data_IF_724835140448
#
_entry.id   IF_724835140448
#
_cell.length_a   1.000
_cell.length_b   1.000
_cell.length_c   1.000
_cell.angle_alpha   90.00
_cell.angle_beta   90.00
_cell.angle_gamma   90.00
#
_symmetry.space_group_name_H-M   'P 1'
#
loop_
_entity.id
_entity.type
_entity.pdbx_description
1 polymer ?
#
# COMPACT_ATOMS: atom_id res chain seq x y z
N UNK A 1 27.89 4.90 10.80
CA UNK A 1 27.72 3.93 11.82
C UNK A 1 26.84 4.33 12.82
N UNK A 2 25.67 3.70 12.61
CA UNK A 2 24.01 3.83 13.53
C UNK A 2 24.34 3.63 15.14
N UNK A 3 24.27 4.81 15.81
CA UNK A 3 24.64 4.44 17.41
C UNK A 3 23.95 3.24 17.69
N UNK A 4 24.30 2.32 18.51
CA UNK A 4 23.10 1.21 19.28
C UNK A 4 22.57 1.85 20.00
N UNK A 5 21.34 2.12 19.60
CA UNK A 5 19.71 2.75 20.36
C UNK A 5 19.86 1.86 21.31
N UNK A 6 19.63 2.46 22.76
CA UNK A 6 19.21 1.24 23.72
C UNK A 6 17.88 0.77 23.59
N UNK A 7 17.48 -0.06 23.44
CA UNK A 7 16.38 -0.75 23.73
C UNK A 7 15.21 0.05 24.59
N UNK A 8 14.63 1.11 24.09
CA UNK A 8 13.12 1.44 25.11
C UNK A 8 12.01 1.31 24.73
N UNK A 9 11.28 0.64 25.53
CA UNK A 9 9.47 0.70 25.50
C UNK A 9 9.16 2.20 25.16
N UNK A 10 9.10 2.69 26.43
CA UNK A 10 8.82 4.40 26.02
C UNK A 10 8.75 4.73 25.56
N UNK A 11 9.75 4.59 24.43
CA UNK A 11 10.17 5.21 22.85
C UNK A 11 8.77 4.91 21.97
N UNK A 12 8.05 3.84 21.85
CA UNK A 12 6.45 3.25 21.39
C UNK A 12 5.50 4.22 21.81
N UNK A 13 5.55 5.10 23.22
CA UNK A 13 4.24 5.78 22.90
C UNK A 13 3.92 6.85 22.41
N UNK A 14 4.22 7.00 21.33
CA UNK A 14 3.59 8.02 20.13
C UNK A 14 2.58 7.32 19.29
N UNK A 15 3.14 5.98 18.92
CA UNK A 15 2.43 5.36 18.58
C UNK A 15 1.21 3.95 19.14
N UNK A 16 1.44 4.39 20.87
CA UNK A 16 0.02 3.78 21.50
C UNK A 16 -1.13 5.23 21.79
N UNK A 17 -0.33 6.48 21.46
CA UNK A 17 -0.73 7.50 22.04
C UNK A 17 -1.83 8.08 20.45
N UNK A 18 -1.30 7.58 19.33
CA UNK A 18 -1.87 7.65 18.21
C UNK A 18 -3.26 6.50 18.32
N UNK A 19 -3.01 5.06 18.16
CA UNK A 19 -3.77 4.48 18.36
C UNK A 19 -4.70 4.51 19.41
N UNK A 20 -4.36 5.06 20.58
CA UNK A 20 -5.64 5.05 21.79
C UNK A 20 -6.38 6.24 21.33
N UNK A 21 -5.81 7.52 21.68
CA UNK A 21 -6.85 8.70 20.74
C UNK A 21 -7.83 8.33 19.69
N UNK A 22 -7.38 7.70 18.64
CA UNK A 22 -8.28 7.16 17.66
C UNK A 22 -9.67 6.24 17.87
N UNK A 23 -8.58 5.22 18.63
CA UNK A 23 -9.71 4.30 19.07
C UNK A 23 -10.76 4.78 20.23
N UNK A 24 -10.40 5.19 20.77
CA UNK A 24 -11.24 6.39 22.22
C UNK A 24 -12.27 7.20 21.64
N UNK A 25 -11.53 7.86 20.93
CA UNK A 25 -12.14 9.04 20.04
C UNK A 25 -13.82 8.49 19.28
N UNK A 26 -12.86 7.24 18.60
CA UNK A 26 -14.08 6.74 17.88
C UNK A 26 -15.57 6.31 18.45
N UNK A 27 -15.01 5.34 19.26
CA UNK A 27 -16.19 4.72 20.68
C UNK A 27 -16.81 5.56 21.56
N UNK A 28 -16.26 6.59 21.69
CA UNK A 28 -16.99 7.51 22.57
C UNK A 28 -17.79 8.06 21.22
N UNK A 29 -17.44 8.93 20.01
CA UNK A 29 -18.63 9.27 19.06
C UNK A 29 -19.14 8.75 18.23
N UNK A 30 -19.16 6.90 18.33
CA UNK A 30 -19.45 6.26 17.77
C UNK A 30 -19.59 5.96 16.21
N UNK A 31 -18.56 6.60 15.74
CA UNK A 31 -18.19 6.64 14.65
C UNK A 31 -16.96 7.14 14.24
N UNK A 32 -16.45 5.67 13.12
CA UNK A 32 -14.78 5.95 13.11
C UNK A 32 -14.06 7.24 12.39
N UNK A 33 -15.45 7.64 11.79
CA UNK A 33 -15.06 8.80 10.39
C UNK A 33 -15.31 10.01 10.71
N UNK A 34 -15.43 9.99 12.28
CA UNK A 34 -15.85 11.49 13.11
C UNK A 34 -14.48 12.43 13.18
N UNK A 35 -13.10 11.16 13.68
CA UNK A 35 -12.56 11.79 14.27
C UNK A 35 -11.35 11.47 12.77
N UNK A 36 -10.95 13.39 12.36
CA UNK A 36 -9.60 13.21 11.30
C UNK A 36 -8.56 12.34 12.13
N UNK A 37 -7.70 11.77 11.23
CA UNK A 37 -6.79 10.87 11.16
C UNK A 37 -5.33 12.05 11.50
N UNK A 38 -5.62 12.91 10.81
CA UNK A 38 -4.51 13.90 11.01
C UNK A 38 -4.51 14.64 11.74
N UNK A 39 -5.27 14.68 12.61
CA UNK A 39 -5.24 15.13 14.25
C UNK A 39 -4.52 14.22 15.21
N UNK A 40 -5.20 13.42 15.17
CA UNK A 40 -4.14 12.10 15.46
C UNK A 40 -2.91 11.87 15.61
N UNK A 41 -2.38 11.67 14.39
CA UNK A 41 -0.91 11.84 14.05
C UNK A 41 -0.13 13.48 14.43
N UNK A 42 -0.92 13.76 14.07
CA UNK A 42 -0.86 15.58 14.89
C UNK A 42 -0.18 15.69 16.47
N UNK A 43 -0.69 15.00 17.51
CA UNK A 43 -1.13 14.71 18.76
C UNK A 43 -0.04 14.03 18.99
N UNK A 44 0.25 12.76 18.13
CA UNK A 44 0.80 12.02 18.93
C UNK A 44 2.49 12.77 18.39
N UNK A 45 2.85 13.48 17.20
CA UNK A 45 4.05 13.48 16.75
C UNK A 45 4.80 14.66 17.75
N UNK A 46 3.60 15.58 18.69
CA UNK A 46 3.85 16.72 19.38
C UNK A 46 3.99 15.23 20.43
N UNK A 47 3.68 14.53 21.13
CA UNK A 47 3.57 13.89 22.31
C UNK A 47 5.30 13.39 22.20
N UNK A 48 5.62 12.75 20.87
CA UNK A 48 7.19 12.24 20.28
C UNK A 48 8.30 13.31 20.50
N UNK A 49 7.86 14.38 20.20
CA UNK A 49 8.84 15.43 20.14
C UNK A 49 9.33 15.71 21.85
N UNK A 50 7.79 15.79 22.29
CA UNK A 50 8.20 16.00 24.09
C UNK A 50 8.83 15.31 24.32
N UNK A 51 8.04 13.81 24.82
CA UNK A 51 9.11 12.98 25.62
C UNK A 51 10.73 12.24 25.06
N UNK A 52 10.71 12.84 24.10
CA UNK A 52 12.08 12.55 23.37
C UNK A 52 13.68 12.92 24.27
N UNK A 53 14.46 11.91 24.32
CA UNK A 53 15.56 11.83 25.06
C UNK A 53 16.82 13.03 23.95
N UNK A 54 16.48 13.32 22.93
CA UNK A 54 17.27 13.78 21.88
C UNK A 54 17.66 15.32 22.30
N UNK A 55 17.73 15.83 23.09
CA UNK A 55 18.42 17.16 23.68
C UNK A 55 17.50 18.26 24.07
N UNK A 56 17.85 19.44 23.58
CA UNK A 56 17.37 20.74 23.51
C UNK A 56 16.18 20.37 22.74
N UNK A 57 14.65 21.08 22.90
CA UNK A 57 13.64 21.17 21.98
C UNK A 57 13.88 21.70 20.60
N UNK A 58 14.93 22.52 20.44
CA UNK A 58 15.25 22.75 18.87
C UNK A 58 15.88 21.04 18.19
N UNK A 59 16.36 20.64 18.61
CA UNK A 59 17.55 19.26 18.41
C UNK A 59 16.30 18.26 17.98
N UNK A 60 14.98 18.56 18.86
CA UNK A 60 14.25 17.13 18.84
C UNK A 60 13.31 17.85 17.58
N UNK A 61 12.82 18.97 17.21
CA UNK A 61 12.34 19.44 16.22
C UNK A 61 13.40 19.26 15.16
N UNK A 62 13.80 19.07 14.92
CA UNK A 62 15.42 18.94 13.66
C UNK A 62 15.26 17.62 13.29
N UNK A 63 15.00 16.79 14.53
CA UNK A 63 14.83 15.33 14.05
C UNK A 63 13.82 14.89 13.32
N UNK A 64 12.74 15.44 13.79
CA UNK A 64 11.38 14.99 13.48
C UNK A 64 11.66 15.76 12.00
N UNK A 65 11.93 16.72 11.28
CA UNK A 65 11.61 16.94 10.26
C UNK A 65 12.92 16.22 9.70
N UNK A 66 14.06 15.65 9.94
CA UNK A 66 14.76 14.85 9.22
C UNK A 66 14.13 13.74 8.70
N UNK A 67 13.14 13.19 9.89
CA UNK A 67 12.10 12.10 9.81
C UNK A 67 11.31 12.28 8.82
N UNK A 68 10.35 13.46 8.48
CA UNK A 68 9.51 13.79 7.82
C UNK A 68 10.49 14.07 6.22
N UNK A 69 11.46 14.71 6.47
CA UNK A 69 12.28 15.13 4.96
C UNK A 69 12.68 13.59 4.10
N UNK A 70 12.42 12.66 5.28
CA UNK A 70 13.04 11.03 4.22
C UNK A 70 12.78 11.12 2.89
N UNK A 71 13.79 10.75 2.25
CA UNK A 71 14.16 10.40 0.79
C UNK A 71 12.80 9.55 0.13
N UNK A 72 12.19 8.69 0.75
CA UNK A 72 11.02 7.83 0.64
C UNK A 72 9.98 8.64 1.16
N UNK A 73 9.74 9.49 1.77
CA UNK A 73 8.47 9.84 2.36
C UNK A 73 8.40 11.28 1.59
N UNK A 74 9.36 11.71 0.80
CA UNK A 74 9.26 12.59 -0.39
C UNK A 74 9.05 12.21 -1.59
N UNK A 75 9.34 10.99 -1.75
CA UNK A 75 9.11 9.98 -2.55
C UNK A 75 7.40 10.01 -2.71
N UNK A 76 7.26 9.29 -1.56
CA UNK A 76 5.53 9.83 -1.77
C UNK A 76 4.30 10.43 -1.77
N UNK A 77 5.30 11.60 -1.30
CA UNK A 77 4.64 13.27 -1.51
C UNK A 77 4.62 13.69 -2.48
N UNK A 78 6.00 13.16 -3.92
CA UNK A 78 5.57 13.49 -5.09
C UNK A 78 4.51 12.86 -5.87
N UNK A 79 4.18 11.51 -5.74
CA UNK A 79 3.39 10.71 -6.08
C UNK A 79 2.30 11.05 -6.00
N UNK A 80 2.20 11.42 -4.67
CA UNK A 80 0.27 11.90 -4.45
C UNK A 80 -0.05 13.31 -5.20
N UNK A 81 1.10 14.17 -5.12
CA UNK A 81 0.69 15.66 -6.09
C UNK A 81 0.62 14.95 -7.58
N UNK A 82 1.68 13.58 -7.94
CA UNK A 82 1.21 13.81 -9.67
C UNK A 82 -0.36 13.06 -9.97
N UNK A 83 -0.35 11.78 -8.90
CA UNK A 83 -1.73 11.43 -8.43
C UNK A 83 -2.79 11.72 -8.89
N UNK A 84 -2.88 13.08 -8.07
CA UNK A 84 -4.02 14.19 -7.89
C UNK A 84 -3.96 14.83 -9.27
N UNK A 85 -3.38 15.63 -9.59
CA UNK A 85 -3.36 16.76 -10.76
C UNK A 85 -3.45 15.20 -12.02
N UNK A 86 -3.13 13.72 -11.92
CA UNK A 86 -3.87 13.04 -12.99
C UNK A 86 -4.89 12.52 -13.12
N UNK A 87 -5.25 12.39 -12.01
CA UNK A 87 -7.10 12.21 -11.44
C UNK A 87 -7.72 12.81 -12.00
N UNK A 88 -7.58 14.25 -11.39
CA UNK A 88 -8.57 15.82 -11.84
C UNK A 88 -8.70 15.56 -13.34
N UNK A 89 -7.23 15.80 -13.73
CA UNK A 89 -6.99 15.96 -15.87
C UNK A 89 -7.90 15.10 -16.19
N UNK A 90 -7.54 13.51 -15.80
CA UNK A 90 -8.29 12.74 -16.54
C UNK A 90 -10.11 12.66 -16.38
N UNK A 91 -10.41 12.99 -15.07
CA UNK A 91 -12.14 13.49 -14.94
C UNK A 91 -12.42 14.12 -15.37
N UNK A 92 -11.63 15.54 -15.64
CA UNK A 92 -12.32 17.15 -16.29
C UNK A 92 -12.60 16.72 -17.85
N UNK A 93 -11.46 15.95 -18.66
CA UNK A 93 -11.34 15.10 -20.00
C UNK A 93 -12.15 14.70 -20.16
N UNK A 94 -12.96 13.55 -18.97
CA UNK A 94 -13.65 12.83 -18.98
C UNK A 94 -13.41 11.00 -19.51
N UNK A 95 -11.72 11.12 -19.44
CA UNK A 95 -11.03 9.96 -19.70
C UNK A 95 -11.32 8.89 -18.87
N UNK A 96 -11.64 9.08 -17.67
CA UNK A 96 -12.63 8.44 -16.62
C UNK A 96 -13.65 7.45 -16.70
N UNK A 97 -14.53 8.10 -17.36
CA UNK A 97 -16.14 7.84 -17.92
C UNK A 97 -15.75 7.38 -19.31
N UNK A 98 -14.67 7.63 -20.65
CA UNK A 98 -15.30 6.81 -21.51
C UNK A 98 -14.35 5.33 -21.27
N UNK A 99 -13.50 5.26 -20.30
CA UNK A 99 -12.65 3.80 -19.60
C UNK A 99 -13.35 3.01 -19.14
N UNK A 100 -14.10 3.59 -18.07
CA UNK A 100 -15.23 2.88 -17.05
C UNK A 100 -16.47 2.31 -18.65
N UNK A 101 -16.71 2.63 -19.28
CA UNK A 101 -17.61 2.53 -20.46
C UNK A 101 -17.05 1.42 -21.77
N UNK A 102 -15.96 1.70 -21.80
CA UNK A 102 -15.10 1.00 -21.92
C UNK A 102 -15.19 -0.52 -21.68
N UNK A 103 -14.48 -0.40 -20.26
CA UNK A 103 -14.77 -1.38 -19.11
C UNK A 103 -15.84 -2.59 -19.09
N UNK A 104 -17.28 -1.38 -19.10
CA UNK A 104 -18.29 -2.28 -18.79
C UNK A 104 -19.22 -2.43 -20.38
N UNK A 105 -18.23 -2.09 -21.24
CA UNK A 105 -18.92 -2.90 -22.84
C UNK A 105 -18.17 -4.09 -22.79
N UNK A 106 -16.85 -4.11 -22.13
CA UNK A 106 -16.28 -5.92 -22.40
C UNK A 106 -16.65 -7.05 -21.56
N UNK A 107 -16.32 -6.22 -20.33
CA UNK A 107 -16.59 -7.45 -19.60
C UNK A 107 -18.01 -7.47 -18.85
N UNK A 108 -18.62 -8.55 -18.95
CA UNK A 108 -20.04 -9.54 -18.23
C UNK A 108 -19.73 -8.82 -17.06
N UNK A 109 -20.91 -8.23 -16.64
CA UNK A 109 -21.60 -7.76 -15.15
C UNK A 109 -20.78 -8.98 -14.04
N UNK A 110 -21.03 -10.00 -14.29
CA UNK A 110 -20.73 -11.03 -13.20
C UNK A 110 -18.96 -11.29 -13.61
N UNK A 111 -18.62 -10.74 -14.04
CA UNK A 111 -17.27 -10.62 -14.14
C UNK A 111 -16.47 -9.23 -13.93
N UNK A 112 -17.04 -8.34 -13.35
CA UNK A 112 -16.26 -6.83 -13.15
C UNK A 112 -15.46 -6.93 -12.10
N UNK A 113 -16.04 -7.75 -10.62
CA UNK A 113 -15.42 -7.66 -9.31
C UNK A 113 -14.26 -8.91 -10.11
N UNK A 114 -14.24 -10.04 -10.55
CA UNK A 114 -12.76 -10.40 -10.81
C UNK A 114 -11.92 -10.16 -11.97
N UNK A 115 -12.48 -9.93 -12.69
CA UNK A 115 -11.80 -8.89 -14.34
C UNK A 115 -11.83 -8.00 -13.38
N UNK A 116 -11.93 -7.08 -12.33
CA UNK A 116 -11.01 -5.57 -11.74
C UNK A 116 -9.79 -6.24 -10.67
N UNK A 117 -10.11 -7.15 -10.07
CA UNK A 117 -8.71 -7.63 -9.56
C UNK A 117 -7.75 -8.60 -9.92
N UNK A 118 -8.30 -9.90 -11.18
CA UNK A 118 -7.40 -9.95 -12.06
C UNK A 118 -6.33 -9.09 -12.63
N UNK A 119 -6.98 -7.60 -12.94
CA UNK A 119 -6.50 -6.70 -13.99
C UNK A 119 -5.10 -5.99 -12.70
N UNK A 120 -5.70 -5.68 -11.74
CA UNK A 120 -4.68 -5.21 -10.53
C UNK A 120 -3.69 -6.32 -10.19
N UNK A 121 -3.59 -7.43 -10.08
CA UNK A 121 -2.95 -8.76 -9.91
C UNK A 121 -1.72 -8.67 -11.24
N UNK A 122 -2.39 -9.08 -12.55
CA UNK A 122 -1.38 -8.98 -13.18
C UNK A 122 -0.69 -7.62 -13.57
N UNK A 123 -1.08 -6.15 -14.03
CA UNK A 123 -0.52 -4.79 -13.68
C UNK A 123 0.32 -4.81 -12.67
N UNK A 124 0.13 -5.04 -11.53
CA UNK A 124 1.40 -4.87 -9.94
C UNK A 124 2.34 -6.05 -10.28
N UNK A 125 2.23 -7.15 -10.71
CA UNK A 125 2.99 -7.93 -11.23
C UNK A 125 3.80 -7.59 -12.06
N UNK A 126 3.51 -7.18 -13.26
CA UNK A 126 3.91 -6.77 -14.14
C UNK A 126 5.04 -5.47 -13.83
N UNK A 127 4.68 -4.48 -13.28
CA UNK A 127 5.03 -3.36 -12.93
C UNK A 127 5.80 -3.11 -11.37
N UNK A 128 5.87 -4.15 -10.47
CA UNK A 128 6.50 -4.63 -9.42
C UNK A 128 6.45 -3.48 -8.35
N UNK A 129 5.40 -2.82 -8.53
CA UNK A 129 4.73 -1.67 -7.64
C UNK A 129 3.03 -1.58 -7.56
N UNK A 130 3.21 -1.87 -6.08
CA UNK A 130 1.41 -1.58 -5.34
C UNK A 130 1.00 -0.23 -5.77
N UNK A 131 1.56 0.58 -5.78
CA UNK A 131 1.27 2.28 -5.63
C UNK A 131 0.92 2.60 -6.89
N UNK A 132 1.81 2.18 -8.01
CA UNK A 132 1.35 2.42 -9.16
C UNK A 132 0.28 1.69 -9.63
N UNK A 133 0.42 0.77 -9.16
CA UNK A 133 -1.05 -0.55 -9.74
C UNK A 133 -2.33 0.51 -9.24
N UNK A 134 -2.00 0.50 -7.99
CA UNK A 134 -3.51 1.50 -6.98
C UNK A 134 -3.47 2.86 -8.02
N UNK A 135 -2.52 3.57 -7.93
CA UNK A 135 -3.07 5.14 -8.68
C UNK A 135 -3.33 4.53 -10.05
N UNK A 136 -3.13 3.94 -10.53
CA UNK A 136 -3.63 3.61 -12.29
C UNK A 136 -5.02 3.12 -12.48
N UNK A 137 -5.32 2.64 -11.22
CA UNK A 137 -6.87 1.44 -11.38
C UNK A 137 -7.96 2.18 -10.60
N UNK A 138 -7.28 2.83 -9.76
CA UNK A 138 -8.25 3.71 -8.46
C UNK A 138 -9.38 4.18 -9.18
N UNK A 139 -9.09 5.60 -10.02
CA UNK A 139 -10.19 6.49 -11.01
C UNK A 139 -10.78 5.35 -11.39
N UNK A 140 -10.56 4.57 -12.47
CA UNK A 140 -11.49 3.15 -13.26
C UNK A 140 -12.75 2.30 -11.89
N UNK A 141 -11.76 2.20 -11.11
CA UNK A 141 -12.88 1.40 -10.22
C UNK A 141 -13.79 2.33 -9.80
N UNK A 142 -13.54 3.14 -9.01
CA UNK A 142 -14.41 4.38 -8.59
C UNK A 142 -15.32 4.74 -9.47
N UNK A 143 -15.42 4.66 -11.17
CA UNK A 143 -15.76 5.77 -11.95
C UNK A 143 -17.04 4.12 -11.96
N UNK A 144 -16.51 2.47 -12.40
CA UNK A 144 -17.24 1.43 -12.05
C UNK A 144 -18.26 1.64 -11.37
N UNK A 145 -17.59 1.72 -10.10
CA UNK A 145 -18.58 1.53 -8.73
C UNK A 145 -19.84 2.53 -9.05
N UNK A 146 -19.28 3.61 -9.07
CA UNK A 146 -20.36 4.97 -9.40
C UNK A 146 -22.06 4.57 -10.62
N UNK A 147 -21.22 4.08 -11.76
CA UNK A 147 -22.16 3.08 -12.80
C UNK A 147 -23.22 2.59 -12.84
N UNK A 148 -22.13 1.46 -11.58
CA UNK A 148 -23.06 -0.22 -11.60
C UNK A 148 -23.68 0.25 -10.04
N UNK A 149 -23.62 0.76 -8.98
CA UNK A 149 -23.66 1.29 -8.14
C UNK A 149 -23.13 0.13 -7.11
N UNK A 150 -22.09 -0.13 -7.35
CA UNK A 150 -21.58 -1.07 -6.39
C UNK A 150 -20.71 0.05 -5.33
N UNK A 151 -20.73 -0.86 -4.12
CA UNK A 151 -20.06 0.25 -3.63
C UNK A 151 -18.66 0.23 -3.12
N UNK A 152 -18.36 1.58 -3.34
CA UNK A 152 -16.95 2.63 -3.93
C UNK A 152 -15.96 1.77 -2.83
N UNK A 153 -15.40 1.62 -1.34
CA UNK A 153 -15.39 1.09 -0.66
C UNK A 153 -14.76 -0.45 -0.80
N UNK A 154 -15.70 -1.11 -1.20
CA UNK A 154 -15.22 -2.31 -1.83
C UNK A 154 -14.66 -2.48 -2.85
N UNK A 155 -15.10 -1.93 -4.18
CA UNK A 155 -14.53 -1.97 -5.45
C UNK A 155 -12.85 -1.43 -5.36
N UNK A 156 -12.98 -0.42 -4.51
CA UNK A 156 -11.19 0.03 -4.34
C UNK A 156 -10.08 -0.71 -3.55
N UNK A 157 -10.95 -1.57 -2.41
CA UNK A 157 -10.32 -3.09 -1.95
C UNK A 157 -10.05 -3.74 -2.76
N UNK A 158 -10.88 -4.22 -3.97
CA UNK A 158 -10.40 -5.08 -4.60
C UNK A 158 -9.47 -5.01 -5.24
N UNK A 159 -9.06 -3.76 -5.53
CA UNK A 159 -7.87 -3.09 -6.59
C UNK A 159 -6.60 -2.93 -5.75
N UNK A 160 -6.45 -2.99 -4.25
CA UNK A 160 -5.78 -2.56 -3.19
C UNK A 160 -5.20 -4.27 -3.15
N UNK A 161 -6.12 -5.28 -3.18
CA UNK A 161 -5.85 -6.81 -2.84
C UNK A 161 -5.18 -6.94 -4.31
N UNK A 162 -5.50 -6.65 -5.14
CA UNK A 162 -5.01 -7.02 -6.33
C UNK A 162 -3.57 -6.75 -6.79
N UNK A 163 -2.99 -5.32 -6.43
CA UNK A 163 -1.98 -4.71 -6.15
C UNK A 163 -0.99 -4.99 -4.95
N UNK A 164 -1.62 -5.61 -3.96
CA UNK A 164 -0.54 -6.41 -3.00
C UNK A 164 -0.18 -7.81 -3.47
N UNK A 165 -1.00 -8.61 -4.03
CA UNK A 165 -0.73 -9.37 -4.62
C UNK A 165 0.34 -9.72 -5.97
N UNK A 166 0.76 -8.62 -6.45
CA UNK A 166 1.31 -8.56 -7.79
C UNK A 166 2.56 -7.86 -6.91
N UNK A 167 2.38 -6.94 -6.25
CA UNK A 167 3.70 -6.88 -5.07
C UNK A 167 4.24 -7.62 -4.31
N UNK A 168 3.65 -8.96 -3.88
CA UNK A 168 4.44 -9.95 -3.13
C UNK A 168 4.68 -10.83 -3.93
N UNK A 169 4.18 -11.53 -5.42
CA UNK A 169 4.96 -11.72 -6.39
C UNK A 169 5.81 -11.35 -7.27
N UNK A 170 5.90 -10.53 -7.42
CA UNK A 170 6.60 -9.89 -8.65
C UNK A 170 8.33 -10.52 -8.45
N UNK A 171 8.87 -10.13 -9.76
CA UNK A 171 10.37 -10.68 -10.20
C UNK A 171 11.04 -9.11 -9.04
N UNK A 172 10.66 -8.62 -10.06
CA UNK A 172 11.23 -6.69 -9.90
C UNK A 172 10.72 -6.03 -8.98
N UNK A 173 9.88 -6.08 -7.50
CA UNK A 173 9.36 -5.52 -6.56
C UNK A 173 10.46 -5.33 -5.98
N UNK A 174 11.18 -4.13 -5.28
CA UNK A 174 11.68 -3.79 -4.18
C UNK A 174 11.74 -4.36 -3.23
N UNK A 175 10.59 -4.93 -2.68
CA UNK A 175 10.39 -5.90 -1.74
C UNK A 175 10.87 -7.16 -1.86
N UNK A 176 10.46 -7.66 -2.89
CA UNK A 176 11.20 -9.03 -3.33
C UNK A 176 12.63 -9.10 -3.74
N UNK A 177 13.48 -7.92 -3.98
CA UNK A 177 14.82 -7.60 -4.32
C UNK A 177 15.79 -7.53 -2.77
N UNK A 178 15.06 -7.21 -1.54
CA UNK A 178 15.57 -6.60 -0.70
C UNK A 178 15.24 -7.94 0.38
N UNK A 179 14.40 -8.17 0.26
CA UNK A 179 14.02 -10.19 0.99
C UNK A 179 14.94 -10.74 0.14
N UNK A 180 15.16 -10.80 -0.88
CA UNK A 180 16.12 -12.22 -1.34
C UNK A 180 17.76 -12.19 -1.04
N UNK A 181 18.40 -10.67 -1.47
CA UNK A 181 19.36 -9.95 -0.99
C UNK A 181 19.67 -10.23 0.16
N UNK A 182 19.11 -9.86 1.40
CA UNK A 182 19.52 -10.06 2.82
C UNK A 182 19.61 -11.03 3.48
N UNK A 183 18.59 -12.06 2.69
CA UNK A 183 18.84 -13.89 2.92
C UNK A 183 19.59 -14.34 2.40
N UNK A 184 20.01 -14.12 1.00
CA UNK A 184 20.82 -14.70 0.32
C UNK A 184 20.48 -15.72 -0.30
N UNK A 185 19.35 -15.56 -0.89
CA UNK A 185 18.86 -16.23 -2.04
C UNK A 185 18.27 -15.96 -3.17
N UNK A 186 18.32 -16.78 -4.32
CA UNK A 186 17.54 -16.11 -5.49
C UNK A 186 15.97 -15.58 -5.50
N UNK A 187 15.22 -14.84 -6.27
CA UNK A 187 14.42 -14.50 -6.79
C UNK A 187 13.31 -15.48 -7.24
N UNK A 188 13.72 -16.03 -7.99
CA UNK A 188 12.90 -17.34 -8.22
C UNK A 188 12.65 -18.31 -7.62
N UNK A 189 13.93 -18.29 -6.35
CA UNK A 189 13.21 -19.63 -5.23
C UNK A 189 12.11 -19.00 -4.40
N UNK A 190 12.43 -17.04 -4.03
CA UNK A 190 11.24 -16.94 -3.24
C UNK A 190 9.96 -17.08 -3.45
N UNK A 191 9.83 -16.94 -5.32
CA UNK A 191 9.16 -16.63 -5.96
C UNK A 191 8.38 -18.34 -5.99
N UNK A 192 9.16 -19.47 -5.91
CA UNK A 192 8.22 -20.77 -5.79
C UNK A 192 8.24 -21.29 -4.56
N UNK A 193 7.92 -20.55 -3.59
CA UNK A 193 7.60 -20.66 -1.82
C UNK A 193 6.12 -19.71 -1.73
N UNK A 194 6.63 -18.15 -2.30
CA UNK A 194 5.48 -17.10 -2.24
C UNK A 194 4.19 -17.88 -3.04
N UNK A 195 4.47 -18.22 -4.16
CA UNK A 195 3.26 -18.38 -4.88
C UNK A 195 2.74 -20.10 -5.05
N UNK A 196 3.03 -20.73 -3.85
CA UNK A 196 2.53 -22.01 -3.33
C UNK A 196 1.38 -21.33 -1.64
N UNK A 197 2.03 -20.41 -1.46
CA UNK A 197 0.97 -19.92 -0.45
C UNK A 197 -0.27 -18.96 -0.92
N UNK A 198 0.31 -18.25 -1.97
CA UNK A 198 -0.85 -16.64 -2.29
C UNK A 198 -1.56 -17.08 -3.33
N UNK A 199 -0.65 -17.98 -4.05
CA UNK A 199 -1.87 -18.39 -5.31
C UNK A 199 -3.25 -18.79 -5.38
N UNK A 200 -3.21 -20.26 -4.12
CA UNK A 200 -4.55 -20.32 -3.92
C UNK A 200 -4.89 -19.16 -2.79
N UNK A 201 -4.81 -18.52 -2.26
CA UNK A 201 -5.55 -17.41 -1.58
C UNK A 201 -6.73 -16.37 -2.98
N UNK A 202 -5.15 -15.95 -3.88
CA UNK A 202 -6.09 -15.16 -5.10
C UNK A 202 -7.18 -16.26 -5.68
N UNK A 203 -7.06 -17.08 -6.28
CA UNK A 203 -7.56 -18.08 -6.50
C UNK A 203 -9.04 -18.00 -5.38
N UNK A 204 -8.94 -18.72 -4.40
CA UNK A 204 -9.89 -18.46 -3.79
C UNK A 204 -11.05 -16.97 -3.23
N UNK A 205 -9.91 -16.04 -3.79
CA UNK A 205 -10.78 -14.79 -3.24
C UNK A 205 -11.46 -14.36 -4.83
N UNK A 206 -10.72 -15.01 -5.95
CA UNK A 206 -11.44 -14.16 -7.15
C UNK A 206 -12.63 -15.08 -7.14
N UNK A 207 -12.87 -16.34 -6.86
CA UNK A 207 -14.25 -17.19 -6.60
C UNK A 207 -15.04 -16.37 -5.83
N UNK A 208 -14.57 -15.80 -4.81
CA UNK A 208 -15.06 -15.19 -4.39
C UNK A 208 -16.06 -14.33 -4.74
N UNK A 209 -15.09 -13.07 -5.43
CA UNK A 209 -15.41 -12.22 -6.58
C UNK A 209 -16.45 -12.49 -7.57
N UNK A 210 -16.33 -13.94 -8.41
CA UNK A 210 -16.97 -14.73 -9.23
C UNK A 210 -18.50 -14.41 -8.72
N UNK A 211 -18.96 -14.91 -7.41
CA UNK A 211 -20.23 -15.17 -7.12
C UNK A 211 -20.92 -13.83 -6.83
N UNK A 212 -20.26 -13.06 -6.09
CA UNK A 212 -20.34 -12.12 -5.70
C UNK A 212 -20.79 -10.90 -7.35
N UNK A 213 -20.18 -10.64 -7.75
CA UNK A 213 -20.21 -10.41 -9.26
C UNK A 213 -21.45 -11.25 -9.69
N UNK A 214 -21.84 -12.14 -9.58
CA UNK A 214 -23.27 -12.88 -10.14
C UNK A 214 -24.75 -12.34 -9.74
N UNK A 215 -24.43 -11.29 -8.30
CA UNK A 215 -25.83 -10.88 -8.37
C UNK A 215 -25.68 -9.15 -8.42
N UNK A 216 -24.44 -8.61 -10.03
CA UNK A 216 -24.76 -7.76 -10.15
C UNK A 216 -25.54 -7.46 -11.50
N UNK A 217 -26.52 -6.64 -11.67
CA UNK A 217 -27.10 -6.31 -12.79
C UNK A 217 -26.99 -4.88 -13.37
N UNK A 218 -26.38 -4.36 -14.09
CA UNK A 218 -25.85 -3.44 -14.66
C UNK A 218 -27.13 -3.19 -15.77
N UNK A 219 -27.65 -2.08 -15.60
CA UNK A 219 -28.02 -1.42 -16.80
C UNK A 219 -26.97 -1.05 -18.06
N UNK A 220 -27.41 -1.42 -19.23
CA UNK A 220 -26.15 -1.24 -19.81
C UNK A 220 -26.12 0.32 -19.96
N UNK A 221 -25.27 1.08 -19.65
CA UNK A 221 -25.22 2.53 -20.88
C UNK A 221 -24.60 2.55 -22.08
N UNK A 222 -25.78 2.69 -22.56
CA UNK A 222 -25.57 3.10 -24.46
C UNK A 222 -25.08 4.03 -24.89
N UNK A 223 -24.28 4.31 -24.08
CA UNK A 223 -23.47 5.89 -24.37
C UNK A 223 -22.20 5.55 -25.00
N UNK A 224 -22.06 5.79 -26.62
CA UNK A 224 -20.81 5.43 -27.14
C UNK A 224 -19.30 5.81 -26.19
N UNK A 225 -18.40 4.89 -26.73
CA UNK A 225 -17.15 4.88 -26.51
C UNK A 225 -17.04 5.60 -26.76
N UNK A 226 -16.21 6.66 -26.34
CA UNK A 226 -15.16 8.15 -26.86
C UNK A 226 -13.67 7.31 -26.81
N UNK A 227 -13.27 7.15 -27.94
CA UNK A 227 -11.92 6.01 -27.87
C UNK A 227 -10.53 7.49 -28.12
N UNK A 228 -10.51 8.05 -28.10
CA UNK A 228 -9.78 9.33 -27.93
C UNK A 228 -9.52 9.60 -26.40
N UNK A 229 -10.86 9.79 -25.42
CA UNK A 229 -10.62 9.80 -24.14
C UNK A 229 -10.20 8.93 -23.53
N UNK A 230 -9.78 7.25 -24.46
CA UNK A 230 -9.48 6.50 -23.44
C UNK A 230 -8.03 6.34 -23.16
N UNK A 231 -7.33 6.99 -24.70
CA UNK A 231 -5.99 7.39 -24.50
C UNK A 231 -4.98 7.30 -23.25
N UNK A 232 -5.36 8.56 -22.56
CA UNK A 232 -4.36 8.83 -21.61
C UNK A 232 -4.31 7.42 -20.89
N UNK A 233 -5.69 6.71 -20.66
CA UNK A 233 -5.33 5.44 -19.52
C UNK A 233 -4.35 4.08 -19.91
N UNK A 234 -5.02 3.84 -21.08
CA UNK A 234 -4.04 3.26 -22.24
C UNK A 234 -2.63 3.53 -22.25
N UNK A 235 -2.33 4.64 -22.48
CA UNK A 235 -0.79 4.98 -22.42
C UNK A 235 -0.21 4.90 -20.95
N UNK A 236 -1.01 5.42 -19.64
CA UNK A 236 -0.46 5.12 -18.27
C UNK A 236 -0.64 3.28 -18.06
N UNK A 237 -1.06 3.00 -18.85
CA UNK A 237 -1.51 1.37 -18.29
C UNK A 237 -0.09 0.73 -19.20
N UNK A 238 -0.07 0.65 -20.55
CA UNK A 238 1.19 0.59 -21.49
C UNK A 238 2.46 0.57 -21.09
N UNK A 239 2.55 1.89 -20.58
CA UNK A 239 4.16 2.65 -19.94
C UNK A 239 4.49 2.13 -18.46
N UNK A 240 3.17 1.65 -17.72
CA UNK A 240 3.19 1.14 -16.28
C UNK A 240 3.26 -0.35 -16.76
N UNK A 241 3.15 -1.00 -17.54
CA UNK A 241 3.13 -2.62 -18.10
C UNK A 241 4.58 -2.61 -18.55
N UNK A 242 4.83 -1.63 -19.21
CA UNK A 242 6.61 -1.52 -19.50
C UNK A 242 7.40 -1.52 -18.70
N UNK A 243 7.18 -0.81 -17.29
CA UNK A 243 7.79 -0.86 -16.26
C UNK A 243 8.56 0.27 -16.35
N UNK A 244 8.13 1.25 -16.84
CA UNK A 244 8.22 3.25 -16.51
C UNK A 244 8.23 3.73 -14.66
N UNK A 245 8.93 4.00 -14.53
CA UNK A 245 8.85 4.66 -13.15
C UNK A 245 7.83 5.60 -13.18
N UNK A 246 6.73 5.36 -12.21
CA UNK A 246 5.46 5.76 -11.74
C UNK A 246 5.32 7.53 -11.71
N UNK A 247 6.33 8.06 -11.57
CA UNK A 247 6.20 9.56 -11.63
C UNK A 247 6.04 9.98 -12.94
N UNK A 248 6.86 9.18 -14.24
CA UNK A 248 6.81 9.96 -15.50
C UNK A 248 5.50 9.07 -16.06
N UNK A 249 5.08 7.71 -15.87
CA UNK A 249 3.89 7.82 -16.09
C UNK A 249 2.99 8.36 -15.93
N UNK A 250 2.85 9.23 -14.98
CA UNK A 250 1.95 10.44 -14.35
C UNK A 250 2.00 11.36 -14.82
N UNK A 251 3.53 11.83 -15.29
CA UNK A 251 3.23 12.85 -16.01
C UNK A 251 2.80 13.03 -17.90
N UNK A 252 3.69 11.81 -18.40
CA UNK A 252 2.78 11.23 -19.55
C UNK A 252 1.15 11.13 -19.43
N UNK A 253 0.51 11.03 -18.14
CA UNK A 253 -0.86 10.45 -18.12
C UNK A 253 -1.45 12.27 -18.27
N UNK A 254 -0.75 13.19 -17.30
CA UNK A 254 -1.46 14.33 -17.04
C UNK A 254 -1.31 15.16 -18.65
N UNK A 255 -0.01 14.86 -19.29
CA UNK A 255 0.44 15.95 -20.06
C UNK A 255 -0.75 15.09 -21.84
N UNK A 256 -0.86 13.48 -21.96
CA UNK A 256 -1.84 13.28 -22.52
C UNK A 256 -3.36 13.51 -22.28
N UNK A 257 -3.79 13.72 -21.25
CA UNK A 257 -5.13 14.15 -20.95
C UNK A 257 -5.43 15.01 -21.55
N UNK A 258 -4.51 16.46 -21.01
CA UNK A 258 -4.24 18.04 -21.93
C UNK A 258 -3.94 17.70 -23.70
N UNK A 259 -3.73 17.11 -24.03
CA UNK A 259 -3.57 17.07 -25.57
C UNK A 259 -4.94 16.70 -26.12
N UNK A 260 -5.45 15.46 -25.36
CA UNK A 260 -6.68 14.48 -25.91
C UNK A 260 -8.05 15.87 -25.42
N UNK A 261 -7.98 16.40 -24.36
CA UNK A 261 -9.28 17.62 -24.15
C UNK A 261 -9.00 18.63 -25.11
N UNK A 262 -7.86 19.15 -25.25
CA UNK A 262 -7.63 19.99 -26.33
C UNK A 262 -8.21 20.08 -27.74
N UNK A 263 -7.98 18.70 -27.88
CA UNK A 263 -8.27 18.04 -29.42
C UNK A 263 -9.66 17.58 -29.23
N UNK A 264 -10.21 17.05 -27.97
CA UNK A 264 -11.77 16.74 -28.02
C UNK A 264 -12.57 18.19 -27.68
N UNK A 265 -11.72 19.33 -27.57
CA UNK A 265 -12.59 20.16 -27.03
C UNK A 265 -13.50 20.30 -25.34
N UNK A 266 -13.01 19.09 -25.25
CA UNK A 266 -13.86 18.78 -23.41
C UNK A 266 -13.23 19.55 -22.73
N UNK A 267 -11.72 20.29 -22.61
CA UNK A 267 -11.10 21.50 -21.57
C UNK A 267 -10.75 22.13 -22.55
N UNK A 268 -10.89 23.31 -22.03
CA UNK A 268 -9.55 24.97 -22.55
C UNK A 268 -8.28 24.80 -21.80
N UNK A 269 -7.18 25.19 -22.22
CA UNK A 269 -6.23 25.08 -21.66
C UNK A 269 -5.93 25.48 -20.13
N UNK A 270 -6.98 26.80 -19.87
CA UNK A 270 -6.81 27.62 -18.31
C UNK A 270 -7.31 26.36 -17.61
N UNK A 271 -8.55 25.99 -17.99
CA UNK A 271 -9.20 24.64 -16.97
C UNK A 271 -8.16 23.56 -16.79
N UNK A 272 -7.31 23.17 -17.54
CA UNK A 272 -6.24 22.17 -17.58
C UNK A 272 -5.42 22.30 -16.18
N UNK A 273 -5.40 23.89 -16.11
CA UNK A 273 -4.36 24.23 -14.79
C UNK A 273 -4.92 24.12 -13.51
N UNK A 274 -6.11 24.49 -13.58
CA UNK A 274 -7.18 24.83 -12.42
C UNK A 274 -7.81 23.37 -12.04
N UNK A 275 -7.85 22.03 -13.03
CA UNK A 275 -8.47 20.67 -12.32
C UNK A 275 -6.84 20.15 -12.07
N UNK A 276 -5.46 20.75 -12.60
CA UNK A 276 -4.60 20.21 -11.55
C UNK A 276 -4.13 20.61 -10.08
N UNK A 277 -4.53 22.11 -10.36
CA UNK A 277 -4.37 22.74 -8.90
C UNK A 277 -5.84 21.63 -8.02
N UNK A 278 -6.51 21.56 -8.63
CA UNK A 278 -7.79 21.02 -7.28
C UNK A 278 -7.16 19.83 -7.13
N UNK A 279 -7.04 19.25 -8.47
CA UNK A 279 -6.35 17.54 -7.70
C UNK A 279 -4.89 17.62 -6.73
N UNK A 280 -3.76 18.58 -6.95
CA UNK A 280 -2.83 18.33 -6.03
C UNK A 280 -3.61 18.86 -4.57
N UNK A 281 -4.88 19.86 -4.80
CA UNK A 281 -5.65 20.36 -3.11
C UNK A 281 -5.76 19.38 -2.32
N UNK A 282 -6.28 17.94 -3.23
CA UNK A 282 -7.48 17.23 -2.82
C UNK A 282 -6.49 16.14 -2.01
N UNK A 283 -5.16 16.17 -2.47
CA UNK A 283 -3.92 14.89 -1.64
C UNK A 283 -3.58 15.64 -0.17
N UNK A 284 -3.45 17.04 -0.21
CA UNK A 284 -3.29 17.75 0.95
C UNK A 284 -3.36 17.22 2.28
N UNK A 285 -4.48 16.56 2.50
CA UNK A 285 -4.60 15.61 3.98
C UNK A 285 -3.28 14.30 4.00
N UNK A 286 -3.44 13.59 3.06
CA UNK A 286 -2.90 12.41 2.76
C UNK A 286 -0.95 13.12 2.87
N UNK A 287 -1.00 14.17 2.39
CA UNK A 287 0.54 14.99 2.42
C UNK A 287 0.79 15.11 4.00
N UNK A 288 0.18 15.81 4.51
CA UNK A 288 0.11 15.88 5.97
C UNK A 288 0.47 14.94 7.00
N UNK A 289 -0.84 13.84 6.36
CA UNK A 289 -0.62 12.76 7.35
C UNK A 289 1.33 11.57 6.93
N UNK A 290 1.52 12.17 5.85
CA UNK A 290 2.95 11.40 5.49
C UNK A 290 3.90 11.97 6.46
N UNK A 291 4.13 13.31 6.17
CA UNK A 291 5.06 13.73 7.21
C UNK A 291 4.72 13.88 8.31
N UNK A 292 3.99 13.82 8.73
CA UNK A 292 3.72 13.56 10.35
C UNK A 292 4.05 12.13 10.79
N UNK A 293 3.60 10.91 10.01
CA UNK A 293 3.72 10.08 10.17
C UNK A 293 5.09 9.43 9.66
N UNK A 294 6.39 10.59 9.28
CA UNK A 294 7.96 9.94 8.99
C UNK A 294 8.52 10.82 10.49
N UNK A 295 8.32 12.19 10.37
CA UNK A 295 8.54 12.22 11.81
C UNK A 295 8.69 11.78 12.81
N UNK A 296 7.02 11.03 13.11
CA UNK A 296 6.90 11.05 14.69
C UNK A 296 7.66 9.10 14.50
N UNK A 297 7.52 8.60 13.17
CA UNK A 297 8.36 7.14 13.51
C UNK A 297 10.15 7.35 12.97
N UNK A 298 10.66 8.54 13.10
CA UNK A 298 12.24 8.56 13.11
C UNK A 298 12.53 8.84 14.68
N UNK A 299 11.44 9.38 15.60
CA UNK A 299 11.37 9.57 16.76
C UNK A 299 11.42 8.27 17.53
N UNK A 300 10.79 7.74 17.24
CA UNK A 300 10.67 6.29 17.54
C UNK A 300 11.49 5.54 17.34
N UNK A 301 12.29 5.54 16.36
CA UNK A 301 13.76 4.86 15.85
C UNK A 301 14.68 5.16 16.88
N UNK A 302 14.83 6.84 16.95
CA UNK A 302 15.53 7.67 17.34
C UNK A 302 15.93 7.31 18.85
N UNK A 303 14.66 7.30 19.46
CA UNK A 303 14.85 6.91 20.82
C UNK A 303 14.54 5.20 21.33
N UNK A 304 15.11 4.49 20.66
CA UNK A 304 14.80 2.76 20.58
C UNK A 304 14.02 2.48 20.77
N UNK A 305 12.47 2.76 20.47
CA UNK A 305 11.88 1.78 20.23
C UNK A 305 11.59 0.62 19.26
N UNK A 306 12.63 0.65 17.79
CA UNK A 306 12.60 -0.43 17.38
C UNK A 306 13.41 -1.75 17.98
N UNK A 307 14.44 -0.90 18.52
CA UNK A 307 15.44 -1.54 19.27
C UNK A 307 14.97 -2.54 20.60
N UNK A 308 13.88 -2.08 21.03
CA UNK A 308 13.14 -2.53 22.11
C UNK A 308 12.63 -3.63 21.30
N UNK A 309 11.65 -3.32 19.91
CA UNK A 309 10.84 -4.58 19.66
C UNK A 309 11.75 -5.61 19.13
N UNK A 310 12.72 -5.39 18.06
CA UNK A 310 14.18 -6.43 18.16
C UNK A 310 14.39 -7.11 19.32
N UNK A 311 15.21 -6.88 20.25
CA UNK A 311 15.48 -7.18 21.28
C UNK A 311 13.87 -8.40 22.31
N UNK A 312 12.78 -7.93 21.72
CA UNK A 312 11.73 -8.46 22.32
C UNK A 312 11.86 -9.93 21.37
N UNK A 313 11.38 -9.55 20.73
CA UNK A 313 11.12 -10.50 19.45
C UNK A 313 12.44 -11.74 19.59
N UNK A 314 13.63 -11.62 19.23
CA UNK A 314 14.39 -12.38 19.37
C UNK A 314 14.97 -13.13 20.69
N UNK A 315 14.29 -13.02 21.59
CA UNK A 315 15.14 -13.06 22.95
C UNK A 315 14.37 -14.62 23.37
N UNK A 316 13.53 -14.82 22.58
CA UNK A 316 12.32 -15.44 23.06
C UNK A 316 11.69 -16.73 22.23
N UNK A 317 12.95 -16.90 21.06
CA UNK A 317 13.03 -17.96 20.06
C UNK A 317 13.39 -19.17 20.33
N UNK A 318 12.66 -20.61 20.35
CA UNK A 318 13.83 -21.64 21.28
C UNK A 318 13.37 -22.93 19.81
N UNK A 319 12.46 -22.84 18.97
CA UNK A 319 12.12 -23.73 17.71
C UNK A 319 12.00 -23.02 16.61
N UNK A 320 12.59 -23.89 15.75
CA UNK A 320 12.54 -23.35 14.12
C UNK A 320 11.10 -22.70 13.65
N UNK A 321 10.03 -22.90 14.53
CA UNK A 321 8.61 -22.86 14.25
C UNK A 321 8.34 -21.31 14.74
N UNK A 322 9.05 -21.41 15.76
CA UNK A 322 9.14 -19.83 16.50
C UNK A 322 9.94 -18.99 15.90
N UNK A 323 11.00 -19.25 15.16
CA UNK A 323 12.20 -18.43 14.76
C UNK A 323 10.92 -17.86 13.28
N UNK A 324 10.61 -18.69 12.86
CA UNK A 324 9.50 -18.28 11.79
C UNK A 324 8.73 -17.20 12.35
N UNK A 325 8.20 -17.41 13.11
CA UNK A 325 6.99 -16.78 13.64
C UNK A 325 7.08 -15.45 14.10
N UNK A 326 9.02 -15.05 14.44
CA UNK A 326 9.75 -13.95 15.44
C UNK A 326 10.00 -13.32 14.04
N UNK A 327 10.47 -13.79 12.61
CA UNK A 327 11.01 -13.35 11.59
C UNK A 327 9.58 -12.92 11.15
N UNK A 328 8.42 -13.16 11.20
CA UNK A 328 7.26 -12.52 10.51
C UNK A 328 6.72 -11.77 11.59
N UNK A 329 6.87 -11.88 13.15
CA UNK A 329 5.49 -10.55 13.75
C UNK A 329 7.42 -9.04 13.61
N UNK A 330 8.86 -9.64 13.84
CA UNK A 330 9.78 -8.87 13.25
C UNK A 330 9.39 -7.31 12.10
N UNK A 331 9.30 -8.40 11.37
CA UNK A 331 9.11 -7.64 9.36
C UNK A 331 7.66 -6.55 10.10
N UNK A 332 6.47 -7.58 10.83
CA UNK A 332 5.12 -6.83 10.69
C UNK A 332 5.32 -5.65 11.85
N UNK A 333 6.13 -5.87 12.89
CA UNK A 333 5.96 -4.21 13.59
C UNK A 333 7.29 -3.36 13.05
N UNK A 334 8.12 -3.93 11.78
CA UNK A 334 8.89 -2.82 11.62
C UNK A 334 8.02 -2.02 10.65
N UNK A 335 7.53 -2.85 10.01
CA UNK A 335 6.58 -2.57 8.78
C UNK A 335 5.23 -1.62 9.57
N UNK A 336 4.53 -2.07 10.52
CA UNK A 336 3.51 -0.56 11.42
C UNK A 336 4.69 0.31 11.59
N UNK A 337 5.96 0.34 12.30
CA UNK A 337 6.95 1.51 12.81
C UNK A 337 7.32 2.30 11.47
N UNK A 338 7.43 1.64 10.04
CA UNK A 338 8.22 2.60 9.18
C UNK A 338 7.40 3.16 8.10
N UNK A 339 5.57 2.53 8.31
CA UNK A 339 4.73 2.69 7.07
C UNK A 339 5.21 2.33 5.71
N UNK A 340 6.51 1.90 5.38
CA UNK A 340 6.87 1.12 4.43
C UNK A 340 7.84 -0.32 4.06
N UNK A 341 6.99 -0.80 3.26
CA UNK A 341 7.62 -2.31 3.16
C UNK A 341 9.19 -2.56 2.99
N UNK A 342 9.10 -1.95 2.33
CA UNK A 342 10.93 -1.89 1.72
C UNK A 342 11.93 -1.50 2.28
N UNK A 343 11.88 -0.81 3.85
CA UNK A 343 12.31 0.01 4.90
C UNK A 343 12.27 -1.30 5.82
N UNK A 344 11.34 -1.52 6.36
CA UNK A 344 10.71 -2.92 7.06
C UNK A 344 11.47 -4.61 6.49
N UNK A 345 11.54 -4.06 5.67
CA UNK A 345 12.85 -5.34 5.38
C UNK A 345 14.64 -5.35 5.06
N UNK A 346 14.70 -3.73 4.70
CA UNK A 346 15.97 -3.42 5.34
C UNK A 346 16.53 -3.56 6.26
N UNK A 347 15.51 -2.87 7.71
CA UNK A 347 15.89 -3.16 8.67
C UNK A 347 15.40 -4.42 9.40
N UNK A 348 14.74 -5.03 9.42
CA UNK A 348 14.45 -6.38 9.86
C UNK A 348 15.04 -7.78 9.04
N UNK A 349 15.89 -7.74 7.24
CA UNK A 349 16.45 -8.78 6.77
C UNK A 349 17.75 -9.40 7.23
N UNK A 350 18.61 -8.61 7.96
CA UNK A 350 19.36 -8.79 8.85
C UNK A 350 19.57 -9.87 9.74
N UNK A 351 18.98 -9.27 10.82
CA UNK A 351 18.57 -10.04 12.14
C UNK A 351 17.66 -10.85 11.94
N UNK A 352 16.63 -11.19 10.61
CA UNK A 352 16.08 -12.58 10.43
C UNK A 352 16.61 -13.44 9.83
N UNK A 353 17.86 -13.17 8.83
CA UNK A 353 18.80 -14.06 8.78
C UNK A 353 19.90 -14.73 9.93
N UNK A 354 20.09 -13.67 10.63
CA UNK A 354 20.80 -14.55 11.90
C UNK A 354 19.96 -15.34 12.77
N UNK A 355 18.59 -15.25 12.96
CA UNK A 355 17.40 -16.01 13.17
C UNK A 355 17.72 -17.38 12.65
N UNK A 356 17.53 -16.81 11.37
CA UNK A 356 17.20 -18.29 9.96
C UNK A 356 18.13 -18.93 10.73
N UNK A 357 19.49 -18.71 10.52
CA UNK A 357 20.64 -19.90 10.52
C UNK A 357 20.93 -20.11 11.86
N UNK A 358 20.61 -19.35 12.66
CA UNK A 358 20.60 -19.95 14.45
C UNK A 358 19.74 -21.10 14.32
N UNK A 359 18.59 -21.51 13.91
CA UNK A 359 17.70 -22.20 13.94
C UNK A 359 17.42 -23.03 12.83
N UNK A 360 18.07 -22.80 12.02
CA UNK A 360 18.04 -23.50 10.82
C UNK A 360 16.25 -23.60 9.80
N UNK A 361 16.31 -22.41 9.77
CA UNK A 361 15.20 -21.80 8.98
C UNK A 361 15.73 -22.06 7.33
N UNK A 362 15.33 -21.94 6.81
CA UNK A 362 15.70 -22.21 5.17
C UNK A 362 15.46 -20.68 4.23
N UNK A 363 16.87 -19.80 4.14
CA UNK A 363 16.90 -19.00 3.26
C UNK A 363 15.42 -18.21 2.73
N UNK A 364 15.07 -19.27 1.69
CA UNK A 364 13.72 -19.35 0.79
C UNK A 364 13.00 -18.98 1.85
N UNK A 365 12.49 -19.53 2.31
CA UNK A 365 11.32 -19.33 3.70
C UNK A 365 11.63 -18.29 4.05
N UNK A 366 12.45 -17.84 4.81
CA UNK A 366 13.04 -16.65 5.32
C UNK A 366 12.84 -15.47 4.90
N UNK A 367 12.89 -15.74 2.92
CA UNK A 367 12.84 -14.24 2.45
C UNK A 367 11.19 -14.34 2.05
N UNK A 368 10.78 -15.37 2.14
CA UNK A 368 9.43 -15.77 1.74
C UNK A 368 8.34 -14.94 2.87
N UNK A 369 8.45 -15.29 3.79
CA UNK A 369 7.99 -14.40 4.99
C UNK A 369 8.11 -13.24 5.25
N UNK A 370 9.57 -12.88 5.32
CA UNK A 370 9.84 -11.39 4.91
C UNK A 370 9.04 -10.74 4.25
N UNK A 371 8.66 -10.95 2.72
CA UNK A 371 7.86 -10.19 2.22
C UNK A 371 6.60 -10.57 1.92
N UNK A 372 5.65 -12.07 2.12
CA UNK A 372 4.52 -11.53 2.66
C UNK A 372 4.03 -11.49 3.78
N UNK A 373 4.71 -10.59 4.94
CA UNK A 373 4.22 -10.47 5.85
C UNK A 373 4.38 -9.33 6.08
N UNK A 374 5.11 -7.85 5.43
CA UNK A 374 5.49 -7.28 4.96
C UNK A 374 4.30 -6.05 4.44
N UNK A 375 4.09 -7.60 2.84
CA UNK A 375 3.21 -7.17 2.48
C UNK A 375 2.23 -7.51 2.79
N UNK A 376 1.43 -8.02 3.91
CA UNK A 376 -0.02 -7.99 4.38
C UNK A 376 0.11 -6.78 5.31
N UNK A 377 0.72 -6.71 6.25
CA UNK A 377 0.70 -5.64 6.80
C UNK A 377 1.16 -4.17 6.04
N UNK A 378 1.24 -3.82 5.06
CA UNK A 378 1.39 -2.81 4.69
C UNK A 378 0.15 -2.24 3.73
N UNK A 379 -0.38 -3.65 3.28
CA UNK A 379 -1.86 -3.86 2.30
C UNK A 379 -2.99 -3.19 3.52
N UNK A 380 -3.01 -3.73 5.21
CA UNK A 380 -3.85 -3.12 5.84
C UNK A 380 -3.56 -1.79 6.53
N UNK A 381 -2.44 -1.25 6.80
CA UNK A 381 -2.22 -0.33 7.59
C UNK A 381 -3.11 0.90 6.80
N UNK A 382 -3.82 1.65 7.66
CA UNK A 382 -4.34 2.92 7.35
C UNK A 382 -3.72 4.09 6.80
N UNK A 383 -2.32 4.56 7.50
CA UNK A 383 -1.73 5.13 7.43
C UNK A 383 -0.33 5.08 6.48
N UNK A 384 -1.11 4.04 5.77
CA UNK A 384 0.47 3.67 4.55
C UNK A 384 0.24 4.15 3.44
N UNK A 385 1.26 3.87 2.33
CA UNK A 385 1.19 4.53 0.98
C UNK A 385 -0.01 4.04 0.25
N UNK A 386 -0.12 2.89 0.25
CA UNK A 386 -1.41 1.86 -0.50
C UNK A 386 -3.17 2.28 -0.01
N UNK A 387 -2.72 2.29 1.10
CA UNK A 387 -4.44 2.43 1.46
C UNK A 387 -4.54 4.32 1.57
N UNK A 388 -3.12 5.10 1.83
CA UNK A 388 -3.51 6.52 1.64
C UNK A 388 -3.95 6.87 0.31
N UNK A 389 -2.65 6.39 -0.28
CA UNK A 389 -3.43 6.55 -1.98
C UNK A 389 -4.67 6.16 -2.61
N UNK A 390 -5.32 4.82 -2.26
CA UNK A 390 -6.39 4.81 -3.01
C UNK A 390 -7.73 5.39 -2.29
N UNK A 391 -7.40 5.88 -0.71
CA UNK A 391 -8.67 6.66 -0.29
C UNK A 391 -8.68 8.09 -0.62
N UNK A 392 -7.49 8.36 -1.23
CA UNK A 392 -7.29 9.73 -1.60
C UNK A 392 -7.82 10.25 -2.75
N UNK A 393 -7.82 8.47 -4.07
CA UNK A 393 -7.77 8.92 -4.93
C UNK A 393 -9.74 8.79 -5.15
N UNK A 394 -10.14 8.43 -4.45
CA UNK A 394 -11.34 7.57 -4.01
C UNK A 394 -12.18 8.93 -3.11
N UNK A 395 -11.64 9.64 -2.60
CA UNK A 395 -12.74 10.44 -1.73
C UNK A 395 -13.32 9.88 -0.02
N UNK A 396 -12.59 8.76 -0.20
CA UNK A 396 -13.05 8.13 1.30
C UNK A 396 -12.10 7.94 2.02
N UNK A 397 -12.42 7.45 3.63
CA UNK A 397 -11.69 7.22 4.26
C UNK A 397 -10.63 5.77 4.57
N UNK A 398 -9.43 5.69 4.34
CA UNK A 398 -8.71 4.21 4.70
C UNK A 398 -9.11 3.31 5.11
N UNK A 399 -10.04 3.45 6.27
CA UNK A 399 -10.71 2.39 7.21
C UNK A 399 -12.34 1.71 6.39
N UNK A 400 -12.65 2.68 5.54
CA UNK A 400 -13.60 2.61 4.92
C UNK A 400 -13.22 1.22 3.46
N UNK A 401 -12.22 1.17 3.27
CA UNK A 401 -11.18 0.41 2.04
C UNK A 401 -10.79 -0.85 3.48
N UNK A 402 -10.72 -0.62 4.72
CA UNK A 402 -9.87 -1.98 5.66
C UNK A 402 -11.21 -3.51 5.65
N UNK A 403 -12.47 -2.49 5.47
CA UNK A 403 -13.37 -3.63 5.84
C UNK A 403 -13.54 -4.63 4.74
N UNK A 404 -13.42 -4.30 3.23
CA UNK A 404 -13.26 -4.86 1.96
C UNK A 404 -11.83 -6.06 1.68
N UNK A 405 -10.89 -5.86 2.31
CA UNK A 405 -9.36 -5.98 1.84
C UNK A 405 -9.13 -7.47 2.36
N UNK A 406 -10.43 -8.56 1.59
CA UNK A 406 -10.41 -10.24 1.77
C UNK A 406 -8.83 -10.45 0.90
N UNK A 407 -8.19 -10.03 -0.07
CA UNK A 407 -7.45 -10.98 -0.34
C UNK A 407 -6.08 -10.92 0.98
N UNK A 408 -5.49 -9.61 1.09
CA UNK A 408 -4.61 -9.03 2.41
C UNK A 408 -4.84 -9.34 3.74
N UNK A 409 -6.11 -10.08 4.47
CA UNK A 409 -6.47 -10.42 5.36
C UNK A 409 -6.36 -12.27 5.06
N UNK A 410 -6.48 -12.60 4.14
CA UNK A 410 -6.58 -14.33 3.67
C UNK A 410 -5.15 -14.67 3.35
N UNK A 411 -4.21 -13.80 2.84
CA UNK A 411 -3.04 -13.92 2.98
C UNK A 411 -2.25 -13.68 3.93
N UNK A 412 -2.50 -12.95 4.79
CA UNK A 412 -2.18 -12.77 6.07
C UNK A 412 -2.22 -14.12 6.88
N UNK A 413 -3.22 -14.85 6.75
CA UNK A 413 -3.62 -15.79 7.39
C UNK A 413 -3.04 -17.50 7.26
N UNK A 414 -3.45 -17.01 5.54
CA UNK A 414 -2.49 -18.37 4.69
C UNK A 414 -1.04 -18.47 4.96
N UNK A 415 -0.23 -17.35 4.93
CA UNK A 415 0.90 -17.30 5.97
C UNK A 415 1.43 -18.06 7.26
N UNK A 416 -0.05 -17.43 8.06
CA UNK A 416 -0.16 -17.73 9.63
C UNK A 416 0.15 -19.57 9.51
N UNK A 417 -0.69 -19.93 8.81
CA UNK A 417 -1.47 -21.24 8.19
C UNK A 417 0.10 -22.39 7.97
N UNK A 418 0.54 -21.58 6.92
CA UNK A 418 2.16 -22.27 6.43
C UNK A 418 3.25 -22.26 7.17
N UNK A 419 3.40 -20.86 8.24
CA UNK A 419 3.52 -21.33 9.91
C UNK A 419 3.87 -22.28 10.46
N UNK A 420 2.22 -22.60 11.04
CA UNK A 420 2.11 -23.64 11.29
C UNK A 420 1.76 -24.56 11.19
N UNK A 421 1.83 -25.50 9.65
CA UNK A 421 1.43 -26.49 9.30
C UNK A 421 3.01 -27.14 8.82
N UNK A 422 3.66 -26.05 8.35
CA UNK A 422 4.84 -26.35 8.22
C UNK A 422 5.37 -26.25 6.73
N UNK A 423 4.32 -25.52 6.15
CA UNK A 423 3.81 -25.40 4.30
C UNK A 423 4.92 -24.32 3.82
N UNK A 424 5.25 -24.64 2.61
CA UNK A 424 5.66 -25.67 1.99
C UNK A 424 6.54 -26.62 2.36
N UNK A 425 6.38 -28.37 2.61
CA UNK A 425 7.09 -28.90 3.50
C UNK A 425 8.52 -29.04 3.00
N UNK A 426 9.06 -28.84 1.57
CA UNK A 426 9.91 -29.13 1.26
C UNK A 426 11.21 -27.62 1.99
N UNK A 427 10.27 -26.42 2.05
CA UNK A 427 11.23 -25.79 2.62
C UNK A 427 10.56 -24.94 4.04
N UNK A 428 10.35 -26.39 4.80
CA UNK A 428 9.87 -25.90 6.03
C UNK A 428 10.50 -27.21 7.19
N UNK A 429 10.98 -28.22 6.47
CA UNK A 429 11.43 -29.19 7.41
C UNK A 429 12.91 -28.99 6.86
#
# INVERSE_FOLDING_TARGET
MQQETKPNFWALTPLIVFLSIYLIASLIMGDFYKMPITVAFLVSSVVAVAISSGGKLHKRIDLFCKGAANSNIMLMVWIFILAGAFAQTAKAVGAVDATVNLALSVLPDSLLLAGMFIAACFISLSMGTSVGTIVALTPVAVGIAVQTGINTPFMVAIVVGGAMFGDNLSFISDTTIVATRTQGCNMKDKFKVNSLIVIPVAILVTIVYLFQGSEITTTPSATPIEWLKVIPYILVLITALAGVNVMIVLLLGILCSDIVGIITGSIQFWEWFAAMGSGISDMGELIIITLLAGGMLEMIRYNGGIAYIIQKLTTHVKSKKGAELSIAALVSFADLCTANNTIALIMSGPIAKDIARRFGVDPRKSASLLDTFSCFVQGIIPYGAQLLMAAGLASITPLAIMQYLYYPYLMGVAALLAICFRYPRKYSL
#
